data_IF_498485097794
#
_entry.id   IF_498485097794
#
_cell.length_a   1.000
_cell.length_b   1.000
_cell.length_c   1.000
_cell.angle_alpha   90.00
_cell.angle_beta   90.00
_cell.angle_gamma   90.00
#
_symmetry.space_group_name_H-M   'P 1'
#
loop_
_entity.id
_entity.type
_entity.pdbx_description
1 polymer ?
#
# COMPACT_ATOMS: atom_id res chain seq x y z
N UNK A 1 11.22 -59.23 -42.99
CA UNK A 1 10.99 -57.88 -41.90
C UNK A 1 10.27 -57.11 -43.21
N UNK A 2 8.96 -56.63 -42.45
CA UNK A 2 8.76 -55.51 -43.18
C UNK A 2 8.77 -54.26 -43.16
N UNK A 3 9.00 -53.64 -44.31
CA UNK A 3 9.43 -52.01 -44.05
C UNK A 3 8.63 -51.22 -43.90
N UNK A 4 8.97 -49.67 -42.53
CA UNK A 4 7.83 -49.25 -41.88
C UNK A 4 7.13 -48.47 -42.80
N UNK A 5 5.88 -48.32 -42.94
CA UNK A 5 5.13 -47.37 -43.90
C UNK A 5 5.04 -46.34 -43.80
N UNK A 6 5.72 -45.56 -42.88
CA UNK A 6 5.23 -44.14 -42.23
C UNK A 6 6.30 -44.17 -41.61
N UNK A 7 7.04 -42.55 -41.85
CA UNK A 7 8.20 -42.27 -41.27
C UNK A 7 7.59 -40.74 -40.11
N UNK A 8 8.03 -40.97 -38.70
CA UNK A 8 8.19 -40.26 -37.73
C UNK A 8 8.30 -38.74 -37.94
N UNK A 9 7.67 -38.11 -37.58
CA UNK A 9 7.67 -36.49 -37.77
C UNK A 9 8.45 -36.10 -36.73
N UNK A 10 9.77 -35.01 -37.15
CA UNK A 10 10.17 -34.60 -35.71
C UNK A 10 9.69 -33.09 -35.03
N UNK A 11 10.23 -33.18 -34.26
CA UNK A 11 9.14 -32.05 -33.59
C UNK A 11 8.13 -31.95 -33.02
N UNK A 12 7.10 -33.32 -32.88
CA UNK A 12 5.71 -33.82 -32.58
C UNK A 12 5.52 -33.47 -31.56
N UNK A 13 5.18 -32.11 -30.78
CA UNK A 13 4.50 -31.38 -29.37
C UNK A 13 3.11 -31.96 -29.25
N UNK A 14 2.80 -31.34 -28.08
CA UNK A 14 1.88 -32.13 -26.90
C UNK A 14 0.68 -31.41 -28.12
N UNK A 15 -0.60 -31.20 -28.06
CA UNK A 15 -1.45 -29.84 -28.86
C UNK A 15 -1.90 -29.37 -27.64
N UNK A 16 -1.39 -28.36 -27.45
CA UNK A 16 -1.70 -27.01 -25.99
C UNK A 16 -2.84 -26.25 -26.44
N UNK A 17 -3.98 -25.52 -25.92
CA UNK A 17 -4.37 -24.47 -26.37
C UNK A 17 -4.20 -23.31 -26.86
N UNK A 18 -4.49 -23.02 -27.75
CA UNK A 18 -3.63 -21.67 -28.70
C UNK A 18 -4.42 -20.27 -28.10
N UNK A 19 -4.05 -19.54 -27.60
CA UNK A 19 -4.16 -18.38 -27.22
C UNK A 19 -5.30 -17.52 -27.65
N UNK A 20 -5.41 -17.49 -29.32
CA UNK A 20 -6.21 -17.56 -30.07
C UNK A 20 -8.11 -18.72 -29.88
N UNK A 21 -7.76 -19.11 -29.40
CA UNK A 21 -9.19 -20.03 -29.50
C UNK A 21 -10.25 -19.64 -29.21
N UNK A 22 -11.18 -20.21 -29.68
CA UNK A 22 -12.86 -19.68 -29.51
C UNK A 22 -13.35 -19.37 -28.00
N UNK A 23 -12.81 -20.97 -27.16
CA UNK A 23 -13.47 -21.85 -26.30
C UNK A 23 -12.72 -20.53 -24.76
N UNK A 24 -11.32 -19.63 -25.23
CA UNK A 24 -11.13 -18.73 -24.03
C UNK A 24 -12.14 -17.68 -24.05
N UNK A 25 -12.37 -17.45 -23.31
CA UNK A 25 -13.64 -16.60 -22.80
C UNK A 25 -12.36 -14.70 -23.12
N UNK A 26 -12.53 -13.58 -23.37
CA UNK A 26 -11.64 -12.79 -23.24
C UNK A 26 -11.77 -11.76 -22.05
N UNK A 27 -12.52 -12.28 -21.06
CA UNK A 27 -11.93 -11.77 -19.48
C UNK A 27 -11.01 -12.48 -19.35
N UNK A 28 -10.92 -14.18 -19.59
CA UNK A 28 -9.28 -14.30 -19.50
C UNK A 28 -8.15 -13.90 -20.00
N UNK A 29 -8.55 -13.58 -21.03
CA UNK A 29 -7.40 -12.92 -22.13
C UNK A 29 -6.78 -11.37 -21.47
N UNK A 30 -8.08 -10.71 -21.12
CA UNK A 30 -7.54 -9.27 -20.25
C UNK A 30 -6.76 -9.72 -18.97
N UNK A 31 -6.84 -10.49 -18.35
CA UNK A 31 -6.38 -10.50 -17.03
C UNK A 31 -4.38 -10.85 -16.82
N UNK A 32 -4.01 -10.89 -17.84
CA UNK A 32 -2.60 -10.92 -17.82
C UNK A 32 -1.77 -9.71 -18.63
N UNK A 33 -2.96 -8.83 -19.61
CA UNK A 33 -1.76 -7.87 -20.43
C UNK A 33 -3.06 -6.60 -20.52
N UNK A 34 -3.18 -5.93 -19.93
CA UNK A 34 -3.58 -4.16 -20.01
C UNK A 34 -3.52 -3.75 -18.58
N UNK A 35 -2.20 -3.33 -18.82
CA UNK A 35 -2.61 -1.61 -18.59
C UNK A 35 -3.28 -0.63 -19.21
N UNK A 36 -4.79 -0.72 -18.49
CA UNK A 36 -5.65 0.05 -18.47
C UNK A 36 -5.18 1.05 -19.91
N UNK A 37 -5.84 0.09 -21.46
CA UNK A 37 -5.87 0.96 -22.49
C UNK A 37 -6.84 1.76 -22.55
N UNK A 38 -7.24 3.22 -22.25
CA UNK A 38 -7.93 4.18 -22.82
C UNK A 38 -7.88 4.41 -24.07
N UNK A 39 -9.19 3.79 -24.61
CA UNK A 39 -9.66 3.87 -26.11
C UNK A 39 -9.70 5.46 -25.99
N UNK A 40 -9.59 6.53 -27.29
CA UNK A 40 -9.46 7.48 -27.97
C UNK A 40 -10.64 8.54 -27.28
N UNK A 41 -9.86 9.22 -26.67
CA UNK A 41 -10.35 10.49 -26.75
C UNK A 41 -8.96 11.74 -26.38
N UNK A 42 -9.47 12.84 -27.31
CA UNK A 42 -8.59 13.90 -27.56
C UNK A 42 -8.63 14.48 -25.86
N UNK A 43 -9.20 13.35 -24.99
CA UNK A 43 -8.65 14.14 -23.19
C UNK A 43 -7.48 14.11 -23.08
N UNK A 44 -6.93 15.54 -22.62
CA UNK A 44 -5.54 15.86 -22.18
C UNK A 44 -5.32 14.49 -21.30
N UNK A 45 -4.27 14.19 -21.36
CA UNK A 45 -3.53 13.12 -20.51
C UNK A 45 -3.04 14.19 -19.42
N UNK A 46 -3.91 14.56 -18.43
CA UNK A 46 -3.53 15.69 -17.43
C UNK A 46 -1.72 14.89 -16.75
N UNK A 47 -0.83 14.83 -16.83
CA UNK A 47 -0.14 14.88 -16.44
C UNK A 47 -0.03 15.11 -14.74
N UNK A 48 -0.64 14.46 -13.84
CA UNK A 48 -0.25 15.11 -12.67
C UNK A 48 1.01 15.35 -11.73
N UNK A 49 2.08 16.15 -11.93
CA UNK A 49 3.31 16.86 -11.54
C UNK A 49 2.51 17.10 -10.17
N UNK A 50 3.05 16.20 -9.13
CA UNK A 50 2.65 16.68 -8.19
C UNK A 50 3.57 18.10 -7.28
N UNK A 51 2.83 18.76 -7.33
CA UNK A 51 3.40 20.68 -7.10
C UNK A 51 4.52 20.22 -5.75
N UNK A 52 5.65 20.64 -5.31
CA UNK A 52 5.87 20.56 -4.23
C UNK A 52 5.39 21.63 -2.99
N UNK A 53 4.99 21.21 -1.81
CA UNK A 53 4.51 22.29 -0.57
C UNK A 53 5.31 23.58 -0.57
N UNK A 54 4.47 24.70 -1.02
CA UNK A 54 5.47 25.86 -0.77
C UNK A 54 6.10 26.32 0.95
N UNK A 55 5.62 25.08 1.72
CA UNK A 55 6.10 25.33 3.18
C UNK A 55 7.44 24.17 3.19
N UNK A 56 7.65 23.85 2.29
CA UNK A 56 9.46 22.89 2.33
C UNK A 56 10.65 23.28 1.63
N UNK A 57 11.50 24.10 2.33
CA UNK A 57 12.65 24.41 1.88
C UNK A 57 13.22 23.45 2.02
N UNK A 58 13.35 22.73 0.87
CA UNK A 58 14.13 21.56 0.57
C UNK A 58 13.50 21.13 1.12
N UNK A 59 14.50 19.85 2.52
CA UNK A 59 13.80 18.70 3.03
C UNK A 59 13.39 19.78 4.75
N UNK A 60 12.91 21.08 4.77
CA UNK A 60 13.15 21.85 6.18
C UNK A 60 11.24 22.38 6.03
N UNK A 61 10.44 22.20 6.92
CA UNK A 61 9.21 22.30 6.86
C UNK A 61 9.07 23.42 7.76
N UNK A 62 8.71 24.33 7.49
CA UNK A 62 8.28 25.83 7.94
C UNK A 62 7.15 25.63 8.61
N UNK A 63 6.22 24.58 8.40
CA UNK A 63 4.50 24.53 8.79
C UNK A 63 5.13 24.13 10.14
N UNK A 64 6.33 23.15 10.81
CA UNK A 64 6.29 22.50 12.16
C UNK A 64 6.81 23.49 12.87
N UNK A 65 6.08 24.28 14.05
CA UNK A 65 6.24 25.00 14.84
C UNK A 65 5.34 24.79 16.36
N UNK A 66 5.68 24.68 17.41
CA UNK A 66 5.04 25.12 18.68
C UNK A 66 3.12 25.62 18.72
N UNK A 67 2.21 25.10 18.44
CA UNK A 67 1.95 24.19 19.54
C UNK A 67 2.14 22.85 18.23
N UNK A 68 2.90 21.56 18.38
CA UNK A 68 3.10 20.59 17.38
C UNK A 68 2.11 19.75 17.47
N UNK A 69 1.52 19.36 16.09
CA UNK A 69 0.49 18.22 16.23
C UNK A 69 0.88 17.16 15.60
N UNK A 70 0.72 16.52 16.56
CA UNK A 70 1.50 14.80 16.05
C UNK A 70 0.41 13.06 15.83
N UNK A 71 0.47 12.69 15.33
CA UNK A 71 -0.26 11.29 15.19
C UNK A 71 0.42 10.31 15.60
N UNK A 72 -0.48 10.02 16.49
CA UNK A 72 0.12 8.92 16.76
C UNK A 72 -0.14 7.48 16.48
N UNK A 73 0.70 6.31 16.29
CA UNK A 73 0.78 4.87 15.49
C UNK A 73 0.46 4.09 17.04
N UNK A 74 -0.65 2.70 16.35
CA UNK A 74 -0.44 1.59 17.19
C UNK A 74 0.41 1.36 18.10
N UNK A 75 1.96 1.14 17.34
CA UNK A 75 2.97 0.69 18.19
C UNK A 75 3.50 1.63 18.87
N UNK A 76 3.27 2.89 18.86
CA UNK A 76 3.75 4.55 19.84
C UNK A 76 3.31 3.54 21.23
N UNK A 77 1.89 3.45 21.14
CA UNK A 77 0.98 3.44 22.35
C UNK A 77 1.26 2.41 22.70
N UNK A 78 1.78 0.92 22.19
CA UNK A 78 2.20 0.19 23.00
C UNK A 78 3.59 -0.20 23.51
N UNK A 79 4.79 0.67 22.73
CA UNK A 79 5.96 1.01 23.59
C UNK A 79 6.21 1.50 24.52
N UNK A 80 5.34 2.63 24.33
CA UNK A 80 4.88 3.77 25.51
C UNK A 80 4.27 3.09 26.85
N UNK A 81 3.43 1.66 26.91
CA UNK A 81 2.58 1.64 28.32
C UNK A 81 3.85 0.47 28.45
N UNK A 82 4.67 -0.16 27.59
CA UNK A 82 5.67 -1.29 28.12
C UNK A 82 6.39 -0.73 29.07
N UNK A 83 7.26 0.56 28.63
CA UNK A 83 7.94 1.43 28.94
C UNK A 83 7.44 2.05 30.20
N UNK A 84 6.34 2.25 30.82
CA UNK A 84 5.40 3.32 31.85
C UNK A 84 5.80 4.33 31.40
N UNK A 85 6.24 4.72 30.24
CA UNK A 85 5.82 6.47 29.91
C UNK A 85 4.53 6.93 29.75
N UNK A 86 4.21 8.19 30.59
CA UNK A 86 3.37 8.80 30.15
C UNK A 86 3.13 9.83 28.54
N UNK A 87 2.58 9.07 27.73
CA UNK A 87 2.32 9.79 26.70
C UNK A 87 2.64 11.15 26.39
N UNK A 88 1.68 12.33 27.14
CA UNK A 88 1.46 13.98 26.68
C UNK A 88 2.62 14.16 27.62
N UNK A 89 3.38 13.71 28.59
CA UNK A 89 4.54 14.20 29.54
C UNK A 89 5.59 14.00 28.83
N UNK A 90 5.99 12.80 28.45
CA UNK A 90 7.14 12.22 27.93
C UNK A 90 7.49 13.06 26.25
N UNK A 91 6.06 13.22 25.18
CA UNK A 91 6.16 13.98 24.19
C UNK A 91 6.43 15.75 24.45
N UNK A 92 5.72 16.60 25.76
CA UNK A 92 6.06 17.56 25.99
C UNK A 92 7.82 17.47 26.05
N UNK A 93 8.86 16.52 27.39
CA UNK A 93 9.82 17.15 28.09
C UNK A 93 10.59 16.39 26.38
N UNK A 94 10.27 15.76 25.84
CA UNK A 94 11.56 15.46 24.60
C UNK A 94 11.07 16.78 23.55
N UNK A 95 10.15 17.44 23.17
CA UNK A 95 10.31 18.39 22.21
C UNK A 95 10.10 19.80 22.86
N UNK A 96 10.00 20.01 24.25
CA UNK A 96 10.00 21.29 25.36
C UNK A 96 9.29 22.22 24.74
N UNK A 97 8.09 22.00 24.12
CA UNK A 97 6.81 22.96 23.61
C UNK A 97 5.48 21.98 23.66
N UNK A 98 4.39 22.76 23.59
CA UNK A 98 3.12 22.55 23.79
C UNK A 98 2.92 21.19 22.94
N UNK A 99 2.23 20.52 22.72
CA UNK A 99 1.99 19.26 21.94
C UNK A 99 0.05 19.05 21.85
N UNK A 100 -0.18 18.70 20.62
CA UNK A 100 -1.31 17.88 20.72
C UNK A 100 -1.22 17.35 20.20
N UNK A 101 -1.82 15.72 20.66
CA UNK A 101 -1.49 14.78 20.18
C UNK A 101 -2.95 14.14 19.64
N UNK A 102 -2.70 13.39 18.46
CA UNK A 102 -4.06 13.16 17.52
C UNK A 102 -4.21 11.49 17.34
N UNK A 103 -5.22 10.52 17.91
CA UNK A 103 -5.29 9.19 17.46
C UNK A 103 -6.11 9.44 16.26
N UNK A 104 -6.27 8.43 15.04
CA UNK A 104 -7.19 8.63 13.86
C UNK A 104 -8.11 6.98 14.10
N UNK A 105 -9.63 6.97 13.98
CA UNK A 105 -9.94 5.83 13.77
C UNK A 105 -9.81 4.81 13.07
N UNK A 106 -8.65 4.72 12.55
CA UNK A 106 -7.72 3.70 11.65
C UNK A 106 -6.87 2.78 13.39
N UNK A 107 -6.25 3.66 13.91
CA UNK A 107 -5.59 3.36 15.16
C UNK A 107 -6.00 2.89 15.74
N UNK A 108 -7.52 3.30 16.42
CA UNK A 108 -8.00 3.56 17.20
C UNK A 108 -8.67 1.92 16.90
N UNK A 109 -9.29 1.28 15.70
CA UNK A 109 -9.92 -0.24 15.34
C UNK A 109 -8.94 -1.01 14.82
N UNK A 110 -7.10 -0.56 14.96
CA UNK A 110 -6.63 -1.85 15.28
C UNK A 110 -6.51 -1.87 16.34
N UNK A 111 -6.14 -1.04 17.40
CA UNK A 111 -6.20 -1.23 18.89
C UNK A 111 -7.27 -2.49 19.49
N UNK A 112 -8.37 -2.23 18.88
CA UNK A 112 -9.51 -2.70 19.38
C UNK A 112 -9.39 -4.66 18.98
N UNK A 113 -8.73 -4.51 17.86
CA UNK A 113 -8.49 -6.31 16.96
C UNK A 113 -7.28 -6.56 17.77
N UNK A 114 -7.05 -6.12 18.46
CA UNK A 114 -6.09 -7.16 19.58
C UNK A 114 -6.20 -7.67 20.53
N UNK A 115 -5.27 -8.53 20.59
CA UNK A 115 -5.73 -9.37 21.81
C UNK A 115 -6.32 -9.17 23.07
N UNK A 116 -6.60 -9.08 24.05
CA UNK A 116 -7.16 -8.74 25.68
C UNK A 116 -6.30 -7.92 26.08
N UNK A 117 -5.06 -8.65 26.34
CA UNK A 117 -3.26 -7.79 26.50
C UNK A 117 -3.40 -6.64 26.66
N UNK A 118 -4.08 -6.02 25.43
CA UNK A 118 -3.86 -4.14 24.88
C UNK A 118 -5.20 -3.83 25.39
N UNK A 119 -5.66 -4.15 26.62
CA UNK A 119 -7.55 -3.79 26.43
C UNK A 119 -6.63 -2.17 27.54
N UNK A 120 -5.45 -2.34 28.06
CA UNK A 120 -5.12 -1.00 28.78
C UNK A 120 -4.78 0.13 28.24
N UNK A 121 -4.63 -0.01 26.49
CA UNK A 121 -4.09 1.15 25.55
C UNK A 121 -5.48 1.57 25.77
N UNK A 122 -6.77 0.73 25.71
CA UNK A 122 -7.99 1.44 25.07
C UNK A 122 -8.94 2.42 26.36
N UNK A 123 -7.99 2.48 27.23
CA UNK A 123 -8.17 3.22 28.39
C UNK A 123 -7.65 4.07 29.36
#
# INVERSE_FOLDING_TARGET
MGKARQTRRFAAMKRMISLKDSRIKKRDQFKKITPFKQESSHHLSVKHNVEVLPCLKDSYNEALGPPYHILLDTNYVNFSIKNRLDLFKSIMDCLLAKCFLYVTDCVMGEIEKMSERYRVALK
#
